data_IF_840621691437
#
_entry.id   IF_840621691437
#
_cell.length_a   1.000
_cell.length_b   1.000
_cell.length_c   1.000
_cell.angle_alpha   90.00
_cell.angle_beta   90.00
_cell.angle_gamma   90.00
#
_symmetry.space_group_name_H-M   'P 1'
#
loop_
_entity.id
_entity.type
_entity.pdbx_description
1 polymer ?
#
# COMPACT_ATOMS: atom_id res chain seq x y z
N UNK A 1 56.44 -21.64 -2.33
CA UNK A 1 54.86 -21.11 -1.50
C UNK A 1 53.53 -20.82 -2.68
N UNK A 2 53.86 -21.39 -4.18
CA UNK A 2 53.03 -21.14 -4.72
C UNK A 2 52.58 -22.55 -4.84
N UNK A 3 52.41 -23.95 -4.68
CA UNK A 3 52.27 -25.34 -4.61
C UNK A 3 51.24 -25.29 -3.61
N UNK A 4 51.49 -24.73 -2.45
CA UNK A 4 50.53 -25.55 -1.33
C UNK A 4 49.26 -24.64 -1.27
N UNK A 5 49.36 -23.59 -2.35
CA UNK A 5 47.89 -23.13 -2.74
C UNK A 5 47.36 -23.60 -3.70
N UNK A 6 48.08 -24.33 -4.47
CA UNK A 6 47.34 -25.00 -5.55
C UNK A 6 46.71 -26.40 -5.02
N UNK A 7 47.20 -26.88 -3.86
CA UNK A 7 47.22 -28.75 -3.07
C UNK A 7 45.36 -28.20 -2.55
N UNK A 8 45.70 -26.55 -1.74
CA UNK A 8 44.24 -26.61 -0.81
C UNK A 8 43.14 -26.37 -1.50
N UNK A 9 43.44 -25.76 -3.00
CA UNK A 9 42.66 -25.57 -4.35
C UNK A 9 42.04 -26.59 -4.58
N UNK A 10 42.60 -28.08 -4.98
CA UNK A 10 42.22 -29.21 -5.44
C UNK A 10 41.39 -30.20 -4.16
N UNK A 11 41.91 -29.91 -2.85
CA UNK A 11 40.83 -30.05 -1.41
C UNK A 11 39.31 -29.65 -1.84
N UNK A 12 39.50 -28.62 -2.15
CA UNK A 12 37.70 -27.77 -1.99
C UNK A 12 37.27 -28.49 -3.15
N UNK A 13 37.62 -28.82 -4.13
CA UNK A 13 36.50 -28.98 -5.49
C UNK A 13 35.67 -30.20 -4.96
N UNK A 14 35.45 -31.20 -4.33
CA UNK A 14 34.57 -32.05 -4.42
C UNK A 14 33.56 -31.57 -3.23
N UNK A 15 33.84 -30.35 -2.35
CA UNK A 15 32.54 -29.80 -1.20
C UNK A 15 32.30 -29.29 -2.07
N UNK A 16 32.85 -28.48 -2.74
CA UNK A 16 32.08 -27.41 -4.29
C UNK A 16 31.34 -28.15 -5.10
N UNK A 17 31.86 -29.36 -5.86
CA UNK A 17 30.94 -30.16 -6.39
C UNK A 17 29.43 -30.92 -5.50
N UNK A 18 29.94 -30.93 -4.53
CA UNK A 18 28.71 -31.91 -3.46
C UNK A 18 27.80 -30.33 -3.11
N UNK A 19 28.40 -29.28 -2.76
CA UNK A 19 27.71 -28.25 -2.77
C UNK A 19 26.40 -27.93 -3.83
N UNK A 20 27.21 -27.75 -4.83
CA UNK A 20 26.42 -27.52 -6.86
C UNK A 20 25.25 -28.71 -6.29
N UNK A 21 25.90 -29.39 -6.70
CA UNK A 21 24.76 -30.94 -6.68
C UNK A 21 23.62 -30.86 -5.24
N UNK A 22 23.51 -30.47 -4.25
CA UNK A 22 22.79 -30.26 -3.61
C UNK A 22 21.84 -29.39 -4.00
N UNK A 23 22.61 -27.66 -4.40
CA UNK A 23 21.47 -26.98 -4.47
C UNK A 23 20.77 -27.00 -5.81
N UNK A 24 21.14 -27.35 -6.89
CA UNK A 24 20.36 -28.69 -7.93
C UNK A 24 19.46 -28.87 -7.65
N UNK A 25 19.34 -29.85 -6.48
CA UNK A 25 18.27 -31.48 -5.94
C UNK A 25 17.51 -30.28 -5.30
N UNK A 26 18.05 -29.37 -4.53
CA UNK A 26 16.96 -28.77 -4.00
C UNK A 26 16.33 -28.02 -5.15
N UNK A 27 16.62 -26.84 -5.43
CA UNK A 27 16.12 -26.03 -6.50
C UNK A 27 14.87 -27.23 -7.49
N UNK A 28 15.79 -28.08 -7.67
CA UNK A 28 14.75 -29.20 -9.08
C UNK A 28 13.41 -29.56 -7.84
N UNK A 29 13.55 -30.37 -6.66
CA UNK A 29 12.74 -30.60 -5.86
C UNK A 29 11.46 -29.46 -5.69
N UNK A 30 11.97 -28.39 -5.65
CA UNK A 30 11.13 -27.18 -5.72
C UNK A 30 9.93 -26.90 -6.79
N UNK A 31 10.99 -26.58 -7.52
CA UNK A 31 10.34 -26.84 -9.09
C UNK A 31 9.44 -27.95 -9.22
N UNK A 32 9.79 -29.37 -9.51
CA UNK A 32 8.82 -30.31 -9.04
C UNK A 32 7.58 -30.77 -7.88
N UNK A 33 7.57 -29.77 -6.99
CA UNK A 33 6.69 -30.25 -6.04
C UNK A 33 6.02 -28.68 -6.17
N UNK A 34 6.21 -27.50 -6.53
CA UNK A 34 5.20 -26.48 -7.00
C UNK A 34 4.56 -26.91 -8.36
N UNK A 35 5.15 -27.43 -9.05
CA UNK A 35 4.51 -27.61 -10.71
C UNK A 35 3.02 -28.98 -10.40
N UNK A 36 3.69 -29.77 -10.28
CA UNK A 36 3.21 -31.10 -9.86
C UNK A 36 2.63 -31.72 -8.06
N UNK A 37 3.12 -31.25 -7.58
CA UNK A 37 2.66 -32.37 -6.18
C UNK A 37 1.83 -31.14 -5.62
N UNK A 38 2.18 -29.85 -5.49
CA UNK A 38 1.30 -28.37 -4.98
C UNK A 38 -0.50 -28.67 -5.12
N UNK A 39 -0.89 -28.59 -3.63
CA UNK A 39 -2.60 -28.78 -3.29
C UNK A 39 -2.84 -27.49 -4.98
N UNK A 40 -2.36 -26.37 -5.08
CA UNK A 40 -2.37 -25.56 -6.08
C UNK A 40 -2.10 -25.63 -7.42
N UNK A 41 -1.55 -26.81 -7.77
CA UNK A 41 -0.61 -27.42 -8.58
C UNK A 41 -2.15 -27.22 -10.40
N UNK A 42 -3.11 -28.04 -10.11
CA UNK A 42 -4.10 -27.73 -10.51
C UNK A 42 -4.61 -25.86 -11.14
N UNK A 43 -4.26 -25.74 -10.97
CA UNK A 43 -4.58 -23.93 -10.83
C UNK A 43 -3.71 -23.44 -12.17
N UNK A 44 -4.10 -23.20 -13.52
CA UNK A 44 -3.14 -22.16 -14.83
C UNK A 44 -2.44 -20.95 -14.22
N UNK A 45 -1.29 -21.04 -14.21
CA UNK A 45 -0.30 -19.68 -14.10
C UNK A 45 0.76 -19.74 -15.21
N UNK A 46 1.63 -18.66 -14.95
CA UNK A 46 2.93 -18.69 -15.45
C UNK A 46 4.17 -19.48 -14.61
N UNK A 47 4.76 -20.27 -15.36
CA UNK A 47 5.49 -21.38 -15.18
C UNK A 47 6.30 -20.66 -13.52
N UNK A 48 7.08 -19.50 -13.42
CA UNK A 48 7.88 -19.08 -12.72
C UNK A 48 7.00 -18.93 -11.01
N UNK A 49 5.56 -18.60 -11.37
CA UNK A 49 4.61 -18.37 -10.51
C UNK A 49 4.48 -19.45 -9.63
N UNK A 50 4.53 -20.89 -10.54
CA UNK A 50 4.62 -22.42 -9.47
C UNK A 50 4.90 -22.99 -8.30
N UNK A 51 6.70 -22.07 -8.53
CA UNK A 51 7.33 -22.53 -7.63
C UNK A 51 8.44 -21.25 -7.16
N UNK A 52 8.08 -20.34 -7.70
CA UNK A 52 9.19 -18.72 -7.38
C UNK A 52 7.92 -18.37 -6.36
N UNK A 53 8.35 -17.86 -4.81
CA UNK A 53 7.67 -17.00 -4.46
C UNK A 53 7.64 -15.51 -4.98
N UNK A 54 6.61 -14.88 -5.31
CA UNK A 54 6.93 -13.06 -5.51
C UNK A 54 7.61 -12.48 -6.70
N UNK A 55 8.62 -14.01 -7.34
CA UNK A 55 9.24 -13.06 -9.02
C UNK A 55 8.40 -12.90 -9.70
N UNK A 56 7.24 -13.33 -9.89
CA UNK A 56 6.84 -12.74 -10.85
C UNK A 56 5.84 -11.48 -10.51
N UNK A 57 5.59 -11.18 -9.31
CA UNK A 57 5.04 -9.86 -8.77
C UNK A 57 6.28 -9.01 -8.53
N UNK A 58 7.33 -9.31 -8.47
CA UNK A 58 8.47 -8.35 -8.55
C UNK A 58 9.31 -7.36 -9.77
N UNK A 59 9.01 -8.31 -10.85
CA UNK A 59 8.67 -8.05 -11.87
C UNK A 59 7.79 -7.70 -12.60
N UNK A 60 6.80 -7.38 -12.62
CA UNK A 60 5.58 -7.16 -12.74
C UNK A 60 5.60 -5.22 -12.07
N UNK A 61 6.18 -5.58 -10.75
CA UNK A 61 5.87 -3.78 -9.77
C UNK A 61 7.18 -3.34 -10.19
N UNK A 62 8.19 -4.25 -10.36
CA UNK A 62 9.30 -3.30 -11.37
C UNK A 62 9.61 -2.92 -12.75
N UNK A 63 8.35 -3.12 -13.24
CA UNK A 63 7.92 -2.46 -14.40
C UNK A 63 6.68 -1.27 -14.63
N UNK A 64 6.07 -1.33 -13.35
CA UNK A 64 4.79 -0.45 -13.15
C UNK A 64 3.85 -1.57 -14.26
N UNK A 65 3.69 -2.39 -14.39
CA UNK A 65 2.48 -3.01 -15.04
C UNK A 65 2.02 -3.79 -14.45
N UNK A 66 1.86 -3.74 -12.87
CA UNK A 66 1.18 -5.32 -12.55
C UNK A 66 -0.04 -5.19 -12.68
N UNK A 67 -0.78 -4.27 -13.02
CA UNK A 67 -2.61 -4.75 -13.39
C UNK A 67 -2.76 -5.14 -14.95
N UNK A 68 -1.71 -4.41 -15.63
CA UNK A 68 -2.05 -5.00 -16.73
C UNK A 68 -1.09 -6.14 -17.42
N UNK A 69 -0.59 -6.60 -16.63
CA UNK A 69 0.10 -7.93 -16.81
C UNK A 69 -0.77 -9.23 -15.82
N UNK A 70 -1.37 -8.87 -14.86
CA UNK A 70 -2.57 -9.28 -14.31
C UNK A 70 -4.09 -9.72 -15.06
N UNK A 71 -4.31 -8.30 -15.78
CA UNK A 71 -5.12 -8.67 -17.03
C UNK A 71 -4.71 -9.42 -17.87
N UNK A 72 -3.25 -9.23 -18.78
CA UNK A 72 -3.06 -9.85 -20.10
C UNK A 72 -3.32 -11.53 -18.74
N UNK A 73 -2.17 -11.60 -17.85
CA UNK A 73 -2.99 -13.19 -17.77
C UNK A 73 -3.80 -14.07 -17.11
N UNK A 74 -5.12 -12.87 -16.82
CA UNK A 74 -6.63 -13.49 -16.82
C UNK A 74 -7.12 -13.61 -18.42
N UNK A 75 -6.72 -13.31 -18.98
CA UNK A 75 -6.91 -13.32 -20.56
C UNK A 75 -6.43 -14.36 -21.46
N UNK A 76 -5.05 -14.63 -20.49
CA UNK A 76 -4.68 -16.19 -21.28
C UNK A 76 -4.80 -17.51 -20.57
N UNK A 77 -5.12 -17.24 -19.27
CA UNK A 77 -5.13 -18.64 -18.59
C UNK A 77 -6.61 -18.83 -17.78
N UNK A 78 -7.43 -17.56 -17.91
CA UNK A 78 -8.70 -17.86 -17.29
C UNK A 78 -9.32 -16.94 -16.31
N UNK A 79 -10.38 -17.29 -15.39
CA UNK A 79 -10.45 -16.58 -14.49
C UNK A 79 -10.05 -16.64 -13.16
N UNK A 80 -9.16 -17.68 -13.04
CA UNK A 80 -8.78 -18.10 -11.80
C UNK A 80 -7.19 -18.55 -12.08
N UNK A 81 -6.23 -17.78 -11.46
CA UNK A 81 -4.98 -17.51 -12.26
C UNK A 81 -4.07 -18.09 -10.58
N UNK A 82 -2.96 -18.56 -11.08
CA UNK A 82 -2.08 -18.73 -9.81
C UNK A 82 -0.32 -17.14 -10.14
N UNK A 83 -1.13 -16.51 -9.05
CA UNK A 83 0.68 -15.88 -9.20
C UNK A 83 1.96 -15.78 -8.48
N UNK A 84 1.71 -16.69 -7.38
CA UNK A 84 2.63 -17.09 -6.14
C UNK A 84 2.61 -18.44 -6.16
N UNK A 85 3.40 -19.36 -5.59
CA UNK A 85 3.25 -20.75 -5.12
C UNK A 85 1.69 -20.67 -4.21
N UNK A 86 1.52 -19.82 -3.30
CA UNK A 86 0.75 -19.38 -2.25
C UNK A 86 -0.76 -18.67 -2.48
N UNK A 87 -0.33 -17.93 -3.86
CA UNK A 87 -1.20 -16.64 -4.39
C UNK A 87 -1.93 -16.86 -5.36
N UNK A 88 -3.21 -16.55 -5.27
CA UNK A 88 -4.06 -16.81 -6.54
C UNK A 88 -5.40 -15.74 -6.69
N UNK A 89 -4.92 -15.27 -8.02
CA UNK A 89 -5.76 -14.35 -8.33
C UNK A 89 -6.96 -14.48 -8.93
N UNK A 90 -8.29 -14.13 -8.74
CA UNK A 90 -9.08 -14.46 -9.28
C UNK A 90 -10.12 -12.94 -9.85
N UNK A 91 -10.89 -13.19 -11.01
CA UNK A 91 -11.36 -12.54 -11.61
C UNK A 91 -12.70 -12.95 -12.44
N UNK A 92 -13.40 -12.92 -11.28
CA UNK A 92 -15.04 -13.01 -10.76
C UNK A 92 -15.75 -12.81 -10.05
N UNK A 93 -16.85 -12.37 -10.29
CA UNK A 93 -17.97 -11.02 -9.64
C UNK A 93 -18.20 -12.30 -8.06
N UNK A 94 -18.16 -13.73 -8.23
CA UNK A 94 -18.67 -14.69 -7.07
C UNK A 94 -17.78 -14.51 -6.17
N UNK A 95 -16.16 -14.43 -6.73
CA UNK A 95 -15.12 -14.79 -5.67
C UNK A 95 -15.08 -13.36 -5.09
N UNK A 96 -14.95 -11.89 -5.83
CA UNK A 96 -15.76 -10.75 -5.09
C UNK A 96 -15.97 -10.64 -3.96
N UNK A 97 -17.38 -11.24 -4.43
CA UNK A 97 -18.39 -11.11 -3.44
C UNK A 97 -17.99 -12.01 -1.82
N UNK A 98 -17.47 -13.33 -2.30
CA UNK A 98 -17.50 -14.47 -1.35
C UNK A 98 -15.70 -14.13 -0.30
N UNK A 99 -14.61 -13.33 -1.00
CA UNK A 99 -13.69 -12.61 -0.53
C UNK A 99 -13.65 -11.49 0.08
N UNK A 100 -14.84 -10.56 -0.03
CA UNK A 100 -15.04 -8.94 0.54
C UNK A 100 -16.63 -9.23 1.89
N UNK A 101 -17.05 -10.05 1.10
CA UNK A 101 -18.12 -10.67 2.24
C UNK A 101 -18.15 -10.42 3.56
N UNK A 102 -18.45 -9.79 4.48
CA UNK A 102 -18.74 -9.57 5.65
C UNK A 102 -18.57 -10.88 6.08
N UNK A 103 -17.74 -11.53 6.97
CA UNK A 103 -17.43 -12.87 7.49
C UNK A 103 -17.08 -12.81 8.81
N UNK A 104 -17.60 -14.08 9.54
CA UNK A 104 -17.34 -13.92 11.16
C UNK A 104 -16.34 -14.66 11.53
N UNK A 105 -15.44 -15.61 10.87
CA UNK A 105 -14.61 -16.41 11.02
C UNK A 105 -13.38 -15.82 10.68
N UNK A 106 -13.23 -14.68 10.11
CA UNK A 106 -12.10 -14.26 9.61
C UNK A 106 -10.69 -15.02 8.36
N UNK A 107 -11.48 -15.90 7.62
CA UNK A 107 -10.94 -17.08 6.76
C UNK A 107 -10.34 -15.59 5.56
N UNK A 108 -10.62 -14.35 5.29
CA UNK A 108 -9.98 -13.60 4.39
C UNK A 108 -9.47 -12.37 5.39
N UNK A 109 -9.00 -12.76 6.09
CA UNK A 109 -7.85 -11.76 6.92
C UNK A 109 -6.91 -10.83 6.42
N UNK A 110 -6.98 -9.68 6.13
CA UNK A 110 -5.43 -8.58 5.21
C UNK A 110 -4.62 -9.21 5.95
N UNK A 111 -4.11 -10.11 7.04
CA UNK A 111 -3.14 -10.39 7.84
C UNK A 111 -2.06 -11.59 6.62
N UNK A 112 -0.92 -11.08 6.64
CA UNK A 112 -0.16 -11.62 5.89
C UNK A 112 0.50 -11.22 4.69
N UNK A 113 -0.46 -9.98 4.55
CA UNK A 113 -0.71 -9.47 2.61
C UNK A 113 0.30 -8.20 2.86
N UNK A 114 0.70 -7.65 1.54
CA UNK A 114 1.16 -6.82 1.42
C UNK A 114 0.90 -5.17 2.21
N UNK A 115 -0.52 -4.99 2.97
CA UNK A 115 -0.90 -3.91 3.13
C UNK A 115 -0.61 -3.99 4.92
N UNK A 116 -0.47 -5.38 4.80
CA UNK A 116 -0.03 -5.64 6.80
C UNK A 116 1.64 -4.90 6.63
N UNK A 117 1.82 -5.53 5.72
CA UNK A 117 3.62 -5.03 5.69
C UNK A 117 3.49 -3.14 5.30
N UNK A 118 2.92 -2.78 4.84
CA UNK A 118 2.98 -1.46 4.46
C UNK A 118 2.71 -0.88 5.75
N UNK A 119 1.69 -0.89 6.44
CA UNK A 119 1.16 -0.75 7.77
C UNK A 119 2.41 -0.69 8.67
N UNK A 120 2.89 -1.79 8.85
CA UNK A 120 3.95 -2.16 9.86
C UNK A 120 5.03 -0.82 9.17
N UNK A 121 5.74 -0.87 8.40
CA UNK A 121 6.96 -0.35 7.75
C UNK A 121 6.31 1.38 7.31
N UNK A 122 5.57 2.00 7.14
CA UNK A 122 5.38 2.97 6.41
C UNK A 122 4.57 3.72 7.41
N UNK A 123 3.28 3.32 8.36
CA UNK A 123 2.63 4.17 9.12
C UNK A 123 2.89 4.09 10.27
N UNK A 124 2.57 4.89 11.32
CA UNK A 124 3.14 5.08 12.64
C UNK A 124 2.00 4.49 13.40
N UNK A 125 1.07 4.31 13.07
CA UNK A 125 -0.13 3.53 13.68
C UNK A 125 -1.49 2.78 12.51
N UNK A 126 -1.70 1.69 12.85
CA UNK A 126 -2.96 0.69 11.54
C UNK A 126 -3.80 1.91 11.03
N UNK A 127 -4.25 1.86 9.93
CA UNK A 127 -5.35 2.38 9.45
C UNK A 127 -6.72 1.74 9.20
N UNK A 128 -7.69 2.14 8.97
CA UNK A 128 -8.76 1.50 8.20
C UNK A 128 -8.75 0.29 7.42
N UNK A 129 -7.92 0.64 6.30
CA UNK A 129 -7.25 -0.07 4.78
C UNK A 129 -6.56 -0.97 5.46
N UNK A 130 -5.88 -1.08 6.45
CA UNK A 130 -4.86 -1.76 6.61
C UNK A 130 -4.60 -2.88 8.03
N UNK A 131 -5.86 -2.39 8.90
CA UNK A 131 -5.87 -3.82 10.12
C UNK A 131 -6.35 -4.23 9.40
N UNK A 132 -5.59 -5.49 10.14
CA UNK A 132 -5.93 -7.10 9.79
C UNK A 132 -7.01 -7.66 10.92
N UNK A 133 -6.92 -7.29 12.16
CA UNK A 133 -7.81 -7.38 13.42
C UNK A 133 -9.30 -6.98 13.10
N UNK A 134 -10.32 -7.95 12.94
CA UNK A 134 -11.54 -7.50 12.50
C UNK A 134 -12.83 -6.83 13.74
N UNK A 135 -11.91 -6.86 14.70
CA UNK A 135 -12.70 -6.13 15.87
C UNK A 135 -12.13 -4.87 16.01
N UNK A 136 -11.04 -4.77 16.05
CA UNK A 136 -9.89 -2.77 15.88
C UNK A 136 -10.42 -2.44 14.54
N UNK A 137 -11.12 -3.47 13.54
CA UNK A 137 -11.04 -2.72 12.25
C UNK A 137 -12.92 -2.40 12.14
N UNK A 138 -13.69 -3.27 13.17
CA UNK A 138 -15.03 -2.39 13.36
C UNK A 138 -15.38 -1.50 14.18
N UNK A 139 -14.13 -1.28 15.14
CA UNK A 139 -14.02 0.35 16.01
C UNK A 139 -13.49 1.12 15.39
N UNK A 140 -12.61 0.66 14.02
CA UNK A 140 -12.20 2.09 13.94
C UNK A 140 -13.36 2.60 12.99
N UNK A 141 -13.31 1.66 11.70
CA UNK A 141 -14.59 2.05 10.81
C UNK A 141 -16.42 2.65 11.44
N UNK A 142 -16.83 2.32 12.50
CA UNK A 142 -17.67 3.02 13.23
C UNK A 142 -17.23 4.32 13.48
N UNK A 143 -16.12 4.94 13.80
CA UNK A 143 -15.59 6.25 14.14
C UNK A 143 -15.45 7.03 12.88
N UNK A 144 -14.93 6.38 11.80
CA UNK A 144 -14.77 7.23 11.05
C UNK A 144 -15.89 7.45 10.21
N UNK A 145 -16.69 6.46 9.83
CA UNK A 145 -18.10 6.33 9.60
C UNK A 145 -18.62 7.81 9.83
N UNK A 146 -18.70 7.80 11.19
CA UNK A 146 -19.44 9.46 11.59
C UNK A 146 -18.94 10.49 10.26
N UNK A 147 -17.87 10.93 10.17
CA UNK A 147 -17.86 11.42 9.33
C UNK A 147 -18.00 11.59 7.55
N UNK A 148 -18.52 10.54 7.41
CA UNK A 148 -19.37 10.27 6.03
C UNK A 148 -20.97 10.57 6.36
N UNK A 149 -21.66 10.51 7.35
CA UNK A 149 -23.32 10.20 7.20
C UNK A 149 -23.21 11.77 6.54
N UNK A 150 -24.53 11.51 5.53
CA UNK A 150 -25.40 12.18 4.98
C UNK A 150 -25.25 13.83 5.12
N UNK A 151 -25.47 13.82 6.73
CA UNK A 151 -25.38 15.31 7.45
C UNK A 151 -24.25 15.62 7.46
N UNK A 152 -23.08 15.13 7.77
CA UNK A 152 -22.10 15.35 7.76
C UNK A 152 -21.61 16.11 6.43
N UNK A 153 -21.60 15.28 5.47
CA UNK A 153 -21.15 15.51 3.97
C UNK A 153 -21.88 16.93 3.60
N UNK A 154 -23.12 16.87 3.95
CA UNK A 154 -24.11 17.93 3.70
C UNK A 154 -23.43 19.38 4.15
N UNK A 155 -22.91 19.35 5.50
CA UNK A 155 -22.14 19.96 6.75
C UNK A 155 -21.00 20.79 5.63
N UNK A 156 -20.49 20.05 4.90
CA UNK A 156 -18.92 19.82 4.06
C UNK A 156 -19.08 20.85 2.36
N UNK A 157 -20.57 21.13 2.67
CA UNK A 157 -20.62 21.23 1.02
C UNK A 157 -19.95 23.43 0.54
N UNK A 158 -20.01 23.93 2.11
CA UNK A 158 -19.29 25.54 1.91
C UNK A 158 -18.06 25.57 1.76
N UNK A 159 -17.44 24.21 2.13
CA UNK A 159 -15.63 24.04 2.25
C UNK A 159 -15.58 23.88 0.22
N UNK A 160 -16.28 22.99 -0.10
CA UNK A 160 -16.11 22.64 -1.92
C UNK A 160 -16.43 23.63 -2.79
N UNK A 161 -17.63 24.43 -1.98
CA UNK A 161 -18.02 25.73 -3.03
C UNK A 161 -16.52 26.52 -2.78
N UNK A 162 -16.09 27.06 -1.64
CA UNK A 162 -15.34 27.75 -1.53
C UNK A 162 -14.14 27.17 -2.82
N UNK A 163 -13.52 25.99 -3.03
CA UNK A 163 -12.51 25.67 -3.84
C UNK A 163 -12.98 25.62 -5.54
N UNK A 164 -14.16 25.55 -5.50
CA UNK A 164 -14.68 25.44 -6.72
C UNK A 164 -14.72 26.95 -7.28
N UNK A 165 -14.91 27.76 -6.30
CA UNK A 165 -15.31 29.71 -6.71
C UNK A 165 -14.08 30.21 -7.08
N UNK A 166 -13.28 29.43 -6.24
CA UNK A 166 -11.33 29.92 -6.31
C UNK A 166 -10.84 29.47 -8.26
N UNK A 167 -11.63 28.32 -7.61
CA UNK A 167 -11.01 27.92 -9.59
C UNK A 167 -11.90 28.29 -10.56
N UNK A 168 -13.12 28.67 -10.42
CA UNK A 168 -13.56 29.11 -11.41
C UNK A 168 -12.84 30.41 -12.55
N UNK A 169 -12.68 31.46 -12.07
CA UNK A 169 -11.38 32.45 -12.66
C UNK A 169 -10.96 32.01 -13.34
N UNK A 170 -9.77 30.91 -12.66
CA UNK A 170 -8.53 30.43 -13.79
C UNK A 170 -9.22 29.89 -15.07
N UNK A 171 -10.27 28.99 -14.90
CA UNK A 171 -10.98 28.07 -15.79
C UNK A 171 -11.63 29.23 -16.84
N UNK A 172 -12.09 30.43 -16.55
CA UNK A 172 -12.64 31.15 -17.30
C UNK A 172 -11.63 32.21 -18.18
N UNK A 173 -10.71 32.24 -17.70
CA UNK A 173 -9.32 32.76 -18.50
C UNK A 173 -8.65 31.63 -19.65
N UNK A 174 -8.76 30.52 -19.15
CA UNK A 174 -8.25 29.66 -19.75
C UNK A 174 -9.27 29.68 -21.09
N UNK A 175 -10.41 29.91 -20.70
CA UNK A 175 -11.37 29.08 -21.89
C UNK A 175 -11.35 30.44 -22.78
N UNK A 176 -10.94 32.10 -22.29
CA UNK A 176 -11.30 32.91 -23.07
C UNK A 176 -9.83 33.44 -23.90
N UNK A 177 -8.76 32.54 -23.13
CA UNK A 177 -7.60 32.56 -23.88
C UNK A 177 -7.47 31.51 -25.10
N UNK A 178 -8.35 30.90 -25.26
CA UNK A 178 -8.21 29.50 -26.31
C UNK A 178 -6.64 28.92 -25.74
N UNK A 179 -6.17 28.64 -24.85
CA UNK A 179 -5.26 28.15 -24.09
C UNK A 179 -5.09 26.41 -24.10
N UNK A 180 -4.86 25.53 -24.58
CA UNK A 180 -4.89 23.70 -24.61
C UNK A 180 -3.88 23.59 -23.47
N UNK A 181 -4.73 23.12 -22.39
CA UNK A 181 -4.45 22.68 -20.89
C UNK A 181 -4.60 21.18 -20.53
N UNK A 182 -3.51 20.73 -19.70
CA UNK A 182 -4.19 19.40 -19.04
C UNK A 182 -5.17 19.53 -18.12
N UNK A 183 -6.50 19.46 -18.32
CA UNK A 183 -7.65 19.70 -17.31
C UNK A 183 -7.12 18.23 -16.24
N UNK A 184 -6.55 17.12 -16.14
CA UNK A 184 -6.54 16.32 -15.29
C UNK A 184 -5.60 16.80 -14.23
N UNK A 185 -4.78 17.67 -14.35
CA UNK A 185 -4.06 18.62 -13.76
C UNK A 185 -4.52 19.52 -13.05
N UNK A 186 -5.07 20.08 -13.54
CA UNK A 186 -6.00 21.43 -13.13
C UNK A 186 -7.12 20.58 -12.07
N UNK A 187 -7.54 20.04 -12.48
CA UNK A 187 -8.61 19.03 -11.77
C UNK A 187 -7.85 18.27 -10.44
N UNK A 188 -7.29 17.86 -10.83
CA UNK A 188 -6.29 16.96 -9.47
C UNK A 188 -5.49 18.10 -8.58
N UNK A 189 -5.23 18.91 -8.85
CA UNK A 189 -5.20 20.71 -7.62
C UNK A 189 -5.90 20.67 -6.95
N UNK A 190 -7.54 21.41 -8.03
CA UNK A 190 -8.58 21.40 -7.02
C UNK A 190 -8.77 20.05 -5.98
N UNK A 191 -8.78 19.02 -6.19
CA UNK A 191 -9.33 17.67 -5.44
C UNK A 191 -8.42 17.72 -4.26
N UNK A 192 -6.53 17.65 -4.27
CA UNK A 192 -5.99 17.84 -3.56
C UNK A 192 -6.04 18.97 -2.50
N UNK A 193 -6.52 20.29 -2.81
CA UNK A 193 -6.48 21.18 -1.62
C UNK A 193 -8.50 20.94 -1.21
N UNK A 194 -9.13 20.50 -2.10
CA UNK A 194 -10.87 20.27 -1.07
C UNK A 194 -10.24 19.45 -0.44
N UNK A 195 -9.85 18.06 -0.59
CA UNK A 195 -9.56 16.93 -0.03
C UNK A 195 -8.29 17.49 1.51
N UNK A 196 -7.86 18.39 1.33
CA UNK A 196 -6.49 18.84 2.32
C UNK A 196 -7.66 19.80 3.22
N UNK A 197 -8.25 20.58 2.72
CA UNK A 197 -9.26 21.34 3.64
C UNK A 197 -10.14 20.35 4.52
N UNK A 198 -10.96 19.64 3.83
CA UNK A 198 -11.88 18.68 4.11
C UNK A 198 -11.12 17.59 5.92
N UNK A 199 -10.04 16.98 5.28
CA UNK A 199 -9.27 16.07 6.13
C UNK A 199 -8.70 17.14 7.27
N UNK A 200 -8.42 18.47 7.32
CA UNK A 200 -7.53 19.16 8.07
C UNK A 200 -8.60 20.38 8.35
N UNK A 201 -9.86 20.66 8.18
CA UNK A 201 -9.89 21.86 8.44
C UNK A 201 -9.46 23.24 8.01
N UNK A 202 -8.29 22.79 7.68
CA UNK A 202 -7.38 24.52 6.67
C UNK A 202 -6.59 23.71 5.34
N UNK A 203 -6.22 24.93 4.86
CA UNK A 203 -5.70 24.13 3.62
C UNK A 203 -4.40 23.73 4.06
N UNK A 204 -3.71 23.06 4.90
CA UNK A 204 -2.72 22.43 5.23
C UNK A 204 -1.63 22.25 3.84
N UNK A 205 -2.39 21.63 2.81
CA UNK A 205 -1.71 20.50 1.68
C UNK A 205 -1.58 21.78 0.27
N UNK A 206 -2.04 23.02 0.46
CA UNK A 206 -2.04 23.85 -0.69
C UNK A 206 -0.31 24.54 -0.57
N UNK A 207 -0.05 24.01 -1.87
CA UNK A 207 1.54 24.14 -2.69
C UNK A 207 2.33 23.22 -2.25
N UNK A 208 1.74 21.87 -1.88
CA UNK A 208 2.76 20.52 -0.84
C UNK A 208 2.48 19.29 -2.09
N UNK A 209 1.81 20.12 -2.97
CA UNK A 209 1.98 19.01 -4.21
C UNK A 209 2.80 18.36 -4.89
N UNK A 210 4.44 19.09 -4.50
CA UNK A 210 5.32 19.01 -5.70
C UNK A 210 6.29 17.84 -4.61
N UNK A 211 5.96 17.95 -3.17
CA UNK A 211 6.75 17.51 -2.20
C UNK A 211 5.25 15.77 -2.61
N UNK A 212 4.24 16.07 -2.44
CA UNK A 212 3.32 14.68 -2.64
C UNK A 212 4.18 14.05 -3.89
N UNK A 213 4.05 14.69 -4.83
CA UNK A 213 4.53 13.78 -6.17
C UNK A 213 5.98 13.17 -5.95
N UNK A 214 6.16 13.91 -5.28
CA UNK A 214 8.04 13.43 -4.73
C UNK A 214 7.69 12.25 -3.83
N UNK A 215 7.23 12.13 -2.90
CA UNK A 215 6.50 11.27 -2.15
C UNK A 215 6.34 9.85 -2.74
N UNK A 216 5.42 9.92 -3.82
CA UNK A 216 4.58 9.24 -4.75
C UNK A 216 5.40 8.61 -5.73
N UNK A 217 6.63 9.20 -6.17
CA UNK A 217 7.88 8.33 -7.04
C UNK A 217 8.61 8.23 -6.44
N UNK A 218 8.99 8.38 -4.80
CA UNK A 218 9.77 7.68 -4.11
C UNK A 218 9.07 6.14 -3.82
N UNK A 219 7.73 6.11 -3.42
CA UNK A 219 6.94 4.78 -2.65
C UNK A 219 6.97 3.81 -4.11
N UNK A 220 6.89 4.94 -5.48
CA UNK A 220 6.46 3.87 -6.38
C UNK A 220 8.30 3.14 -6.86
N UNK A 221 9.11 3.58 -6.46
CA UNK A 221 10.84 3.34 -7.05
C UNK A 221 10.97 2.60 -5.64
N UNK A 222 10.63 2.80 -4.40
CA UNK A 222 10.33 1.76 -3.13
C UNK A 222 9.39 0.38 -2.98
N UNK A 223 8.77 0.39 -4.17
CA UNK A 223 8.09 -0.73 -3.99
C UNK A 223 8.02 -2.17 -4.52
N UNK A 224 9.33 -2.40 -5.33
CA UNK A 224 9.82 -3.87 -5.93
C UNK A 224 11.04 -3.86 -4.63
N UNK A 225 11.40 -2.93 -3.75
CA UNK A 225 12.62 -3.44 -2.77
C UNK A 225 11.53 -3.88 -1.59
N UNK A 226 10.25 -3.50 -1.19
CA UNK A 226 9.83 -3.29 -0.33
C UNK A 226 9.07 -5.22 -0.41
N UNK A 227 8.51 -5.62 -1.78
CA UNK A 227 8.08 -6.96 -1.97
C UNK A 227 9.40 -7.97 -1.58
N UNK A 228 10.94 -7.30 -2.21
CA UNK A 228 11.95 -8.22 -2.46
C UNK A 228 12.11 -7.99 -1.20
N UNK A 229 11.87 -7.30 -0.23
CA UNK A 229 12.44 -7.61 1.60
C UNK A 229 11.58 -8.76 2.01
N UNK A 230 9.85 -8.31 1.96
CA UNK A 230 9.10 -9.20 1.84
C UNK A 230 9.18 -10.79 2.08
N UNK A 231 9.81 -10.89 0.74
CA UNK A 231 10.26 -12.11 -0.18
C UNK A 231 11.53 -13.11 1.06
N UNK A 232 12.42 -12.14 1.33
CA UNK A 232 13.51 -12.25 1.65
C UNK A 232 12.83 -13.01 3.54
N UNK A 233 11.99 -12.23 4.08
CA UNK A 233 11.32 -12.53 5.28
C UNK A 233 10.43 -13.75 5.43
N UNK A 234 10.09 -14.33 4.06
CA UNK A 234 9.51 -15.59 3.93
C UNK A 234 9.92 -16.63 3.35
N UNK A 235 11.55 -16.54 3.27
CA UNK A 235 12.28 -17.83 3.34
C UNK A 235 12.64 -18.39 4.91
N UNK A 236 12.30 -19.85 4.51
CA UNK A 236 13.23 -20.29 5.93
C UNK A 236 14.61 -20.11 6.08
N UNK A 237 15.05 -20.03 7.47
CA UNK A 237 16.47 -19.98 7.93
C UNK A 237 16.79 -18.21 7.80
N UNK A 238 16.02 -16.97 7.33
CA UNK A 238 16.22 -16.01 7.54
C UNK A 238 15.62 -15.21 8.46
N UNK A 239 15.01 -16.05 9.71
CA UNK A 239 14.37 -15.45 10.88
C UNK A 239 15.51 -14.09 10.93
N UNK A 240 16.69 -14.28 11.50
CA UNK A 240 17.81 -13.63 12.40
C UNK A 240 17.11 -12.14 11.53
N UNK A 241 17.03 -12.02 10.59
CA UNK A 241 17.36 -11.10 8.88
C UNK A 241 15.65 -10.78 9.16
N UNK A 242 15.13 -11.07 9.84
CA UNK A 242 13.57 -10.11 9.90
C UNK A 242 13.77 -8.59 11.18
N UNK A 243 14.49 -8.55 11.86
CA UNK A 243 15.19 -7.98 12.97
C UNK A 243 16.00 -6.75 11.96
N UNK A 244 16.92 -7.18 11.00
CA UNK A 244 18.02 -6.78 10.65
C UNK A 244 17.15 -5.30 9.58
N UNK A 245 16.01 -6.47 8.39
CA UNK A 245 15.26 -6.00 7.50
C UNK A 245 14.03 -4.82 8.15
N UNK A 246 13.80 -5.33 9.51
CA UNK A 246 12.82 -4.03 9.94
C UNK A 246 13.36 -2.84 10.08
N UNK A 247 14.80 -3.17 10.77
CA UNK A 247 15.63 -1.83 10.93
C UNK A 247 16.10 -1.42 9.74
N UNK A 248 16.62 -1.76 8.87
CA UNK A 248 17.20 -1.20 7.28
C UNK A 248 15.72 -0.52 6.88
N UNK A 249 14.22 -1.02 7.14
CA UNK A 249 13.23 -0.30 6.45
C UNK A 249 12.77 0.93 7.19
N UNK A 250 12.41 0.86 8.51
CA UNK A 250 12.68 1.65 9.20
C UNK A 250 13.49 2.83 8.80
N UNK A 251 15.03 2.44 8.80
CA UNK A 251 16.00 3.66 8.15
C UNK A 251 15.74 4.43 6.83
N UNK A 252 14.20 3.64 6.26
CA UNK A 252 14.05 4.16 4.81
C UNK A 252 13.57 5.79 4.91
N UNK A 253 13.61 7.16 4.58
CA UNK A 253 12.97 7.89 4.72
C UNK A 253 11.89 8.56 4.70
N UNK A 254 10.61 7.41 4.18
CA UNK A 254 9.38 7.21 4.12
C UNK A 254 8.98 7.59 5.29
N UNK A 255 8.69 7.32 6.40
CA UNK A 255 8.36 7.80 7.24
C UNK A 255 8.57 9.28 8.30
N UNK A 256 9.69 9.67 7.59
CA UNK A 256 10.29 11.30 7.63
C UNK A 256 9.68 12.57 6.83
N UNK A 257 9.34 11.61 5.33
CA UNK A 257 8.96 12.35 4.60
C UNK A 257 7.35 12.97 4.74
N UNK A 258 6.93 11.68 5.47
CA UNK A 258 5.61 11.89 5.54
C UNK A 258 4.85 12.52 6.53
N UNK A 259 5.80 12.86 7.76
CA UNK A 259 5.75 14.18 8.39
C UNK A 259 5.85 15.39 7.95
N UNK A 260 6.33 15.80 6.50
CA UNK A 260 7.10 16.88 5.89
C UNK A 260 5.43 17.39 5.44
N UNK A 261 4.40 16.33 4.86
CA UNK A 261 3.28 16.77 4.43
C UNK A 261 2.38 17.20 5.37
N UNK A 262 2.07 16.61 6.57
CA UNK A 262 1.96 17.79 7.69
C UNK A 262 2.63 17.17 8.92
N UNK A 263 2.79 18.11 9.56
CA UNK A 263 3.57 18.32 10.84
C UNK A 263 2.62 18.18 11.70
N UNK A 264 3.25 17.12 12.55
CA UNK A 264 2.09 16.89 13.84
C UNK A 264 2.01 17.56 15.03
N UNK A 265 2.41 18.92 14.86
CA UNK A 265 2.21 19.64 16.00
C UNK A 265 0.87 20.44 15.28
N UNK A 266 1.36 20.88 14.03
CA UNK A 266 0.27 21.61 13.52
C UNK A 266 -1.69 20.75 13.56
N UNK A 267 -1.22 19.71 13.43
CA UNK A 267 -2.24 18.67 13.47
C UNK A 267 -3.09 18.97 15.01
N UNK A 268 -2.11 19.04 15.98
CA UNK A 268 -2.52 19.16 17.20
C UNK A 268 -3.09 20.50 17.49
N UNK A 269 -2.25 21.45 16.93
CA UNK A 269 -2.99 23.11 16.83
C UNK A 269 -4.46 22.64 16.78
N UNK A 270 -4.67 21.66 15.52
CA UNK A 270 -5.87 22.16 14.61
C UNK A 270 -7.16 21.35 15.55
N UNK A 271 -6.57 20.24 15.85
CA UNK A 271 -7.31 18.98 16.81
C UNK A 271 -7.89 20.25 18.35
N UNK A 272 -6.38 20.98 18.38
CA UNK A 272 -7.35 21.98 20.10
C UNK A 272 -7.49 23.33 19.47
N UNK A 273 -8.05 23.25 18.63
CA UNK A 273 -8.72 25.01 18.12
C UNK A 273 -10.04 24.99 18.20
N UNK A 274 -10.50 23.68 18.18
CA UNK A 274 -12.37 23.81 17.75
C UNK A 274 -13.33 25.02 16.83
N UNK A 275 -12.75 25.42 16.30
CA UNK A 275 -13.12 26.52 15.43
C UNK A 275 -14.48 26.70 15.01
N UNK A 276 -15.32 25.92 15.77
CA UNK A 276 -17.11 25.35 15.34
C UNK A 276 -17.29 25.40 13.56
N UNK A 277 -16.30 24.62 13.14
CA UNK A 277 -16.16 24.14 11.32
C UNK A 277 -16.62 22.62 11.51
N UNK A 278 -17.55 22.84 10.72
CA UNK A 278 -17.93 21.31 10.86
C UNK A 278 -17.25 20.34 9.95
N UNK A 279 -16.11 19.07 9.96
CA UNK A 279 -15.01 18.90 9.23
C UNK A 279 -14.85 17.05 10.04
N UNK A 280 -13.73 16.63 9.23
CA UNK A 280 -13.16 15.06 9.23
C UNK A 280 -13.23 15.20 10.58
N UNK A 281 -12.34 15.66 10.87
CA UNK A 281 -12.03 15.81 12.51
C UNK A 281 -12.91 15.79 13.56
N UNK A 282 -13.71 16.94 13.04
CA UNK A 282 -14.71 17.18 14.15
C UNK A 282 -15.93 16.15 14.13
N UNK A 283 -16.13 15.36 13.54
CA UNK A 283 -16.75 14.48 13.30
C UNK A 283 -16.33 13.24 13.84
N UNK A 284 -14.87 12.95 13.53
CA UNK A 284 -14.09 11.52 14.18
C UNK A 284 -13.89 12.12 16.20
N UNK A 285 -14.05 13.15 16.25
CA UNK A 285 -13.83 13.72 17.67
C UNK A 285 -14.62 14.04 18.31
N UNK A 286 -15.89 13.86 17.67
CA UNK A 286 -17.54 14.06 18.43
C UNK A 286 -18.37 12.43 18.66
N UNK A 287 -17.13 11.56 17.85
CA UNK A 287 -17.34 10.19 18.62
C UNK A 287 -16.51 9.97 19.72
N UNK A 288 -15.56 10.42 20.16
CA UNK A 288 -15.15 10.04 21.28
C UNK A 288 -15.70 10.18 22.39
N UNK A 289 -16.77 11.67 22.77
CA UNK A 289 -18.09 11.61 23.45
C UNK A 289 -18.77 10.40 23.83
N UNK A 290 -18.56 9.35 22.63
CA UNK A 290 -19.58 7.63 22.88
C UNK A 290 -18.33 7.25 23.31
N UNK A 291 -17.84 7.16 23.69
CA UNK A 291 -15.99 6.28 24.23
C UNK A 291 -15.68 5.06 23.53
N UNK A 292 -14.84 5.97 22.23
CA UNK A 292 -14.65 5.49 20.78
C UNK A 292 -12.83 6.41 20.80
N UNK A 293 -12.06 6.28 21.67
CA UNK A 293 -11.41 7.06 21.85
C UNK A 293 -9.66 6.45 20.50
N UNK A 294 -9.32 7.38 19.82
CA UNK A 294 -8.13 6.90 18.86
C UNK A 294 -7.47 7.88 19.33
N UNK A 295 -6.05 6.79 19.44
CA UNK A 295 -4.63 7.42 19.90
C UNK A 295 -4.51 8.73 18.97
N UNK A 296 -3.11 9.71 19.02
CA UNK A 296 -2.94 10.78 18.07
C UNK A 296 -2.31 10.17 17.13
N UNK A 297 -1.64 9.01 17.16
CA UNK A 297 -1.07 8.29 16.06
C UNK A 297 -1.89 7.92 15.12
N UNK A 298 -2.94 7.08 15.71
CA UNK A 298 -3.78 6.46 14.90
C UNK A 298 -4.60 7.37 14.29
N UNK A 299 -5.37 8.55 14.87
CA UNK A 299 -6.08 9.54 14.43
C UNK A 299 -5.27 10.24 12.96
N UNK A 300 -3.61 10.39 13.10
CA UNK A 300 -2.92 11.21 12.06
C UNK A 300 -2.69 10.24 11.01
N UNK A 301 -2.50 8.42 11.07
CA UNK A 301 -2.17 7.60 9.82
C UNK A 301 -3.69 7.69 9.68
N UNK A 302 -4.64 7.81 9.75
CA UNK A 302 -6.02 7.55 9.26
C UNK A 302 -6.62 8.62 8.65
N UNK A 303 -6.29 9.93 9.22
CA UNK A 303 -6.65 10.74 8.75
C UNK A 303 -5.41 11.54 6.98
N UNK A 304 -4.16 11.07 7.48
CA UNK A 304 -3.24 10.68 6.18
C UNK A 304 -3.48 9.79 5.46
N UNK A 305 -4.25 8.60 5.51
CA UNK A 305 -4.75 7.53 4.81
C UNK A 305 -6.29 7.53 3.89
N UNK A 306 -6.83 8.69 4.12
CA UNK A 306 -8.23 9.71 3.95
C UNK A 306 -7.35 10.45 2.48
N UNK A 307 -5.87 11.08 2.72
CA UNK A 307 -5.73 12.13 2.04
C UNK A 307 -4.85 11.48 0.81
N UNK A 308 -4.32 10.00 1.00
CA UNK A 308 -3.22 9.23 0.15
C UNK A 308 -4.16 8.09 -0.57
N UNK A 309 -5.71 8.22 -0.15
CA UNK A 309 -6.33 6.89 -0.91
C UNK A 309 -6.39 6.59 -2.67
N UNK A 310 -5.54 8.20 -3.03
CA UNK A 310 -6.08 8.25 -4.38
C UNK A 310 -5.30 7.98 -5.69
N UNK A 311 -4.06 8.06 -5.27
CA UNK A 311 -2.76 7.65 -6.00
C UNK A 311 -1.73 6.49 -5.58
N UNK A 312 -1.90 6.25 -4.30
CA UNK A 312 -0.94 4.63 -4.18
C UNK A 312 -1.75 3.69 -4.67
N UNK A 313 -2.97 3.60 -4.70
CA UNK A 313 -3.58 2.00 -5.03
C UNK A 313 -4.27 2.33 -6.26
N UNK A 314 -3.86 3.04 -6.76
CA UNK A 314 -4.28 3.01 -8.67
C UNK A 314 -3.28 4.00 -9.26
N UNK A 315 -1.86 3.27 -9.41
CA UNK A 315 -1.09 4.02 -10.39
C UNK A 315 -1.66 3.29 -11.72
N UNK A 316 -1.91 3.89 -12.75
CA UNK A 316 -2.22 3.84 -14.08
C UNK A 316 -1.24 3.06 -14.91
#
# INVERSE_FOLDING_TARGET
MAGISYVQQLENVPEAVAIVAIAIFVVASVIIYGCYLHPLAHVPGPFLAKFSPKIWGMKALYRMKFNSDLQALHKRYGPVVRVAPNEVSFATFEAETTIYAKQEDGRFSKAGTFLTLFSDLVLNAPTLITIPDPALHKRLHKVIQQAFTPQALASQEPIQKLHIERAMPDFDEIAESGTEIDLADKLETMFWEIIGDLAFGEPLMAGKRPTYESLKRLGKGSMPIVEALSFMLVMPGVAPALETARSLISAMPIPSQLSKLVPSKKLRDCIDRQDGREDFISAIMASEKQGLTLDADAFFSNAMGLTQVSPFLYPQ
#
